data_IF_860678845723
#
_entry.id   IF_860678845723
#
_cell.length_a   1.000
_cell.length_b   1.000
_cell.length_c   1.000
_cell.angle_alpha   90.00
_cell.angle_beta   90.00
_cell.angle_gamma   90.00
#
_symmetry.space_group_name_H-M   'P 1'
#
loop_
_entity.id
_entity.type
_entity.pdbx_description
1 polymer ?
#
# COMPACT_ATOMS: atom_id res chain seq x y z
N UNK A 1 23.98 -5.13 13.68
CA UNK A 1 24.10 -5.05 12.56
C UNK A 1 22.83 -4.23 11.50
N UNK A 2 22.92 -2.81 10.94
CA UNK A 2 22.03 -3.05 10.05
C UNK A 2 21.70 -3.28 8.47
N UNK A 3 20.31 -4.01 8.47
CA UNK A 3 20.54 -5.14 7.57
C UNK A 3 20.48 -4.23 6.61
N UNK A 4 21.13 -4.26 5.33
CA UNK A 4 21.37 -3.85 4.09
C UNK A 4 19.64 -3.55 3.14
N UNK A 5 19.34 -2.29 3.42
CA UNK A 5 17.92 -2.53 2.86
C UNK A 5 17.76 -2.53 0.98
N UNK A 6 16.94 -4.15 1.32
CA UNK A 6 17.06 -4.61 -0.45
C UNK A 6 16.48 -3.74 -1.39
N UNK A 7 17.09 -3.42 -2.07
CA UNK A 7 16.81 -2.51 -3.23
C UNK A 7 15.51 -2.37 -4.10
N UNK A 8 14.75 -1.39 -4.09
CA UNK A 8 13.65 -1.59 -4.46
C UNK A 8 13.79 -2.41 -6.57
N UNK A 9 12.58 -2.85 -7.10
CA UNK A 9 12.95 -3.75 -8.57
C UNK A 9 11.84 -3.13 -8.98
N UNK A 10 11.81 -1.94 -9.75
CA UNK A 10 10.65 -0.90 -10.31
C UNK A 10 9.95 -1.94 -11.54
N UNK A 11 9.04 -1.21 -11.97
CA UNK A 11 8.18 -2.04 -13.19
C UNK A 11 9.19 -2.22 -14.24
N UNK A 12 9.16 -3.27 -15.15
CA UNK A 12 10.07 -3.24 -16.52
C UNK A 12 8.43 -2.99 -17.47
N UNK A 13 9.01 -1.69 -18.31
CA UNK A 13 7.83 -1.31 -19.19
C UNK A 13 8.45 -0.82 -20.75
N UNK A 14 7.89 -1.54 -21.44
CA UNK A 14 8.12 -1.59 -22.88
C UNK A 14 8.27 0.06 -23.63
N UNK A 15 9.33 0.16 -24.10
CA UNK A 15 9.46 1.71 -25.16
C UNK A 15 8.16 2.59 -25.15
N UNK A 16 7.65 1.61 -25.73
CA UNK A 16 6.64 2.58 -26.94
C UNK A 16 5.30 1.24 -25.72
N UNK A 17 3.64 2.20 -25.89
CA UNK A 17 2.95 1.41 -25.22
C UNK A 17 2.02 1.82 -26.38
N UNK A 18 0.96 0.28 -26.14
CA UNK A 18 -0.05 0.36 -27.53
C UNK A 18 -1.03 1.31 -26.46
N UNK A 19 -1.57 2.73 -28.00
CA UNK A 19 -2.32 3.10 -27.49
C UNK A 19 -4.18 2.53 -27.90
N UNK A 20 -5.53 2.64 -26.64
CA UNK A 20 -5.66 1.64 -26.66
C UNK A 20 -7.18 3.35 -26.94
N UNK A 21 -7.96 3.10 -28.08
CA UNK A 21 -9.08 3.89 -28.21
C UNK A 21 -10.28 3.19 -27.45
N UNK A 22 -11.17 4.81 -26.44
CA UNK A 22 -12.15 4.23 -26.07
C UNK A 22 -11.71 3.56 -24.79
N UNK A 23 -11.33 3.99 -23.74
CA UNK A 23 -10.80 3.62 -22.79
C UNK A 23 -12.08 2.96 -21.53
N UNK A 24 -13.13 3.81 -21.69
CA UNK A 24 -14.41 3.49 -20.82
C UNK A 24 -15.42 2.16 -20.62
N UNK A 25 -15.13 1.61 -21.92
CA UNK A 25 -15.29 0.67 -22.48
C UNK A 25 -14.39 -0.64 -22.00
N UNK A 26 -12.90 -0.36 -22.25
CA UNK A 26 -11.85 -1.26 -22.71
C UNK A 26 -11.43 -2.76 -21.76
N UNK A 27 -11.81 -2.23 -20.33
CA UNK A 27 -11.69 -2.94 -19.09
C UNK A 27 -12.77 -4.33 -19.43
N UNK A 28 -13.97 -3.82 -19.52
CA UNK A 28 -14.75 -4.95 -19.20
C UNK A 28 -14.69 -5.60 -20.80
N UNK A 29 -14.31 -5.76 -22.57
CA UNK A 29 -14.48 -5.93 -23.96
C UNK A 29 -12.89 -7.21 -22.80
N UNK A 30 -11.94 -6.63 -22.71
CA UNK A 30 -10.91 -7.49 -21.99
C UNK A 30 -11.38 -8.20 -20.90
N UNK A 31 -11.97 -8.23 -19.95
CA UNK A 31 -12.59 -9.29 -19.27
C UNK A 31 -13.66 -10.10 -20.00
N UNK A 32 -14.62 -10.05 -20.87
CA UNK A 32 -15.48 -10.48 -21.32
C UNK A 32 -15.01 -11.53 -22.36
N UNK A 33 -14.13 -11.22 -23.08
CA UNK A 33 -12.99 -11.80 -24.03
C UNK A 33 -12.12 -12.55 -23.00
N UNK A 34 -11.65 -12.57 -22.16
CA UNK A 34 -11.02 -13.55 -20.91
C UNK A 34 -9.31 -12.90 -21.24
N UNK A 35 -8.80 -11.55 -21.95
CA UNK A 35 -7.88 -11.48 -22.52
C UNK A 35 -7.16 -10.16 -21.41
N UNK A 36 -5.40 -10.53 -21.47
CA UNK A 36 -5.06 -9.55 -20.82
C UNK A 36 -4.69 -8.42 -21.23
N UNK A 37 -4.04 -7.35 -20.44
CA UNK A 37 -4.16 -6.26 -20.47
C UNK A 37 -2.94 -5.98 -20.61
N UNK A 38 -1.92 -5.84 -21.80
CA UNK A 38 -0.73 -5.71 -22.12
C UNK A 38 0.13 -4.72 -22.82
N UNK A 39 1.09 -3.94 -22.33
CA UNK A 39 2.11 -3.09 -22.81
C UNK A 39 1.21 -1.85 -22.76
N UNK A 40 -0.06 -1.30 -22.37
CA UNK A 40 -1.01 -0.61 -22.62
C UNK A 40 -0.74 0.37 -21.25
N UNK A 41 -0.96 1.91 -22.24
CA UNK A 41 -1.68 3.04 -21.43
C UNK A 41 -3.10 3.18 -21.57
N UNK A 42 -3.62 2.70 -20.25
CA UNK A 42 -5.11 3.70 -19.83
C UNK A 42 -4.72 4.99 -19.32
N UNK A 43 -5.93 5.70 -20.04
CA UNK A 43 -5.86 7.34 -19.79
C UNK A 43 -7.25 7.89 -19.75
N UNK A 44 -7.44 8.72 -18.87
CA UNK A 44 -8.73 8.81 -17.95
C UNK A 44 -10.21 7.87 -18.21
N UNK A 45 -10.17 6.74 -17.74
CA UNK A 45 -10.70 6.02 -17.23
C UNK A 45 -11.65 6.22 -16.17
N UNK A 46 -12.88 6.74 -16.04
CA UNK A 46 -13.93 7.03 -15.20
C UNK A 46 -15.15 5.91 -14.76
N UNK A 47 -14.50 4.78 -14.17
CA UNK A 47 -15.64 3.79 -13.95
C UNK A 47 -16.26 3.60 -12.01
N UNK A 48 -17.48 3.10 -12.03
CA UNK A 48 -18.25 3.35 -11.02
C UNK A 48 -18.94 2.22 -10.67
N UNK A 49 -18.79 1.70 -9.82
CA UNK A 49 -19.12 0.33 -9.28
C UNK A 49 -19.07 -1.09 -10.13
N UNK A 50 -17.73 -0.76 -11.03
CA UNK A 50 -18.09 -1.72 -11.86
C UNK A 50 -16.93 -3.02 -11.18
N UNK A 51 -17.19 -4.28 -11.97
CA UNK A 51 -16.34 -5.57 -11.83
C UNK A 51 -15.42 -5.92 -13.17
N UNK A 52 -14.00 -5.42 -12.30
CA UNK A 52 -12.75 -5.98 -13.31
C UNK A 52 -12.23 -7.44 -12.76
N UNK A 53 -12.41 -8.10 -11.52
CA UNK A 53 -12.04 -8.89 -10.83
C UNK A 53 -11.53 -9.89 -12.01
N UNK A 54 -10.30 -10.96 -11.20
CA UNK A 54 -9.60 -11.68 -12.86
C UNK A 54 -8.97 -10.99 -13.21
N UNK A 55 -9.01 -9.78 -14.15
CA UNK A 55 -7.99 -9.29 -14.92
C UNK A 55 -6.43 -9.75 -14.90
N UNK A 56 -5.75 -9.34 -15.62
CA UNK A 56 -4.41 -9.63 -15.65
C UNK A 56 -3.83 -8.46 -16.28
N UNK A 57 -3.17 -7.69 -15.76
CA UNK A 57 -2.28 -6.43 -16.30
C UNK A 57 -0.89 -6.67 -16.62
N UNK A 58 -0.28 -6.69 -17.48
CA UNK A 58 1.35 -6.93 -17.68
C UNK A 58 1.60 -5.57 -18.39
N UNK A 59 2.85 -5.20 -17.84
CA UNK A 59 3.54 -3.67 -18.00
C UNK A 59 2.36 -2.60 -18.66
N UNK A 60 1.39 -2.65 -17.85
CA UNK A 60 0.56 -1.24 -17.79
C UNK A 60 0.75 0.13 -17.18
N UNK A 61 0.53 0.94 -18.08
CA UNK A 61 0.18 2.31 -17.13
C UNK A 61 -1.11 3.04 -17.12
N UNK A 62 -1.33 2.91 -16.18
CA UNK A 62 -2.78 3.64 -15.77
C UNK A 62 -2.75 5.10 -15.23
N UNK A 63 -3.12 6.06 -16.05
CA UNK A 63 -2.71 7.66 -15.93
C UNK A 63 -3.91 8.59 -15.47
N UNK A 64 -4.35 9.02 -15.16
CA UNK A 64 -5.59 9.97 -14.16
C UNK A 64 -7.36 9.68 -14.04
N UNK A 65 -7.21 7.64 -14.03
CA UNK A 65 -7.93 7.09 -14.00
C UNK A 65 -8.61 7.79 -12.66
N UNK A 66 -10.44 7.18 -12.22
CA UNK A 66 -11.36 7.05 -11.53
C UNK A 66 -11.60 5.79 -11.75
N UNK A 67 -11.58 5.44 -9.89
CA UNK A 67 -12.88 3.98 -10.06
C UNK A 67 -13.29 4.10 -8.86
N UNK A 68 -14.51 4.25 -8.76
CA UNK A 68 -15.21 4.58 -7.31
C UNK A 68 -16.44 3.01 -7.07
N UNK A 69 -15.90 2.63 -5.75
CA UNK A 69 -16.25 1.39 -5.34
C UNK A 69 -16.21 0.29 -6.48
N UNK A 70 -15.08 0.06 -7.28
CA UNK A 70 -15.19 -0.84 -8.49
C UNK A 70 -14.45 -2.42 -7.70
N UNK A 71 -14.63 -3.19 -8.13
CA UNK A 71 -14.34 -4.41 -7.92
C UNK A 71 -13.12 -4.69 -8.77
N UNK A 72 -11.71 -5.03 -8.79
CA UNK A 72 -10.45 -5.64 -8.56
C UNK A 72 -9.55 -7.23 -8.23
N UNK A 73 -10.83 -7.42 -7.63
CA UNK A 73 -11.26 -8.82 -6.72
C UNK A 73 -10.16 -9.99 -7.59
N UNK A 74 -8.81 -10.58 -6.90
CA UNK A 74 -7.82 -11.34 -7.77
C UNK A 74 -7.48 -11.02 -8.99
N UNK A 75 -7.34 -9.58 -8.87
CA UNK A 75 -6.45 -9.42 -10.03
C UNK A 75 -4.80 -9.75 -10.32
N UNK A 76 -3.98 -9.53 -11.43
CA UNK A 76 -3.14 -9.81 -11.39
C UNK A 76 -2.14 -8.58 -12.15
N UNK A 77 -1.63 -8.01 -10.98
CA UNK A 77 -0.67 -6.21 -11.68
C UNK A 77 0.99 -7.22 -11.44
N UNK A 78 1.56 -6.81 -12.70
CA UNK A 78 2.66 -7.27 -13.06
C UNK A 78 3.66 -5.99 -13.99
N UNK A 79 4.09 -5.15 -13.10
CA UNK A 79 5.14 -4.56 -13.97
C UNK A 79 3.94 -3.41 -14.21
N UNK A 80 3.40 -2.77 -13.37
CA UNK A 80 2.53 -1.67 -13.71
C UNK A 80 2.30 -0.53 -12.42
N UNK A 81 1.95 0.50 -13.09
CA UNK A 81 2.10 2.21 -12.69
C UNK A 81 0.78 2.61 -12.98
N UNK A 82 0.43 2.94 -11.51
CA UNK A 82 -0.75 4.02 -11.55
C UNK A 82 -0.29 5.74 -11.43
N UNK A 83 -0.30 6.45 -11.73
CA UNK A 83 -0.22 7.69 -11.44
C UNK A 83 -1.49 8.44 -11.82
N UNK A 84 -1.59 9.29 -10.86
CA UNK A 84 -2.46 9.92 -10.44
C UNK A 84 -3.88 9.60 -10.66
N UNK A 85 -3.70 8.30 -10.20
CA UNK A 85 -5.18 7.61 -9.90
C UNK A 85 -6.23 7.54 -8.77
N UNK A 86 -7.58 7.40 -8.87
CA UNK A 86 -8.34 7.31 -7.14
C UNK A 86 -9.06 6.03 -7.50
N UNK A 87 -8.98 5.18 -6.14
CA UNK A 87 -9.29 4.02 -6.19
C UNK A 87 -10.08 3.88 -5.03
N UNK A 88 -10.16 4.94 -4.85
CA UNK A 88 -11.54 4.87 -3.23
C UNK A 88 -12.46 4.31 -3.03
N UNK A 89 -12.41 3.11 -2.13
CA UNK A 89 -13.54 2.38 -1.64
C UNK A 89 -13.60 1.46 -2.38
N UNK A 90 -12.44 1.00 -3.76
CA UNK A 90 -12.41 0.25 -4.61
C UNK A 90 -11.90 -1.16 -3.43
N UNK A 91 -12.46 -2.91 -4.16
CA UNK A 91 -12.25 -3.85 -3.66
C UNK A 91 -10.60 -4.09 -4.61
N UNK A 92 -9.77 -4.71 -4.33
CA UNK A 92 -8.40 -5.03 -4.67
C UNK A 92 -8.05 -6.53 -3.65
N UNK A 93 -9.14 -7.36 -2.89
CA UNK A 93 -8.77 -8.28 -2.63
C UNK A 93 -8.04 -9.40 -3.04
N UNK A 94 -7.17 -10.28 -2.19
CA UNK A 94 -6.74 -11.40 -2.69
C UNK A 94 -6.40 -11.03 -3.87
N UNK A 95 -5.63 -9.83 -4.32
CA UNK A 95 -4.86 -9.19 -5.68
C UNK A 95 -3.70 -10.03 -5.55
N UNK A 96 -2.59 -9.76 -6.46
CA UNK A 96 -1.22 -9.88 -6.86
C UNK A 96 -0.52 -8.93 -7.78
N UNK A 97 0.40 -8.25 -6.73
CA UNK A 97 1.16 -7.38 -7.25
C UNK A 97 2.30 -7.75 -7.15
N UNK A 98 3.11 -7.40 -8.66
CA UNK A 98 4.60 -7.85 -8.40
C UNK A 98 5.14 -6.70 -9.37
N UNK A 99 6.33 -5.87 -8.89
CA UNK A 99 6.70 -4.51 -9.12
C UNK A 99 5.51 -3.57 -9.89
N UNK A 100 5.27 -2.99 -8.95
CA UNK A 100 3.97 -1.97 -8.73
C UNK A 100 4.11 -0.36 -8.24
N UNK A 101 4.05 0.35 -9.09
CA UNK A 101 4.21 1.95 -8.30
C UNK A 101 2.95 2.74 -8.18
N UNK A 102 2.13 3.09 -7.01
CA UNK A 102 1.40 4.29 -7.07
C UNK A 102 2.16 5.18 -6.58
N UNK A 103 1.42 6.33 -7.54
CA UNK A 103 2.46 7.58 -7.69
C UNK A 103 1.39 8.74 -7.50
N UNK A 104 1.25 9.55 -6.70
CA UNK A 104 0.17 10.87 -6.13
C UNK A 104 -1.44 10.10 -6.08
N UNK A 105 -1.41 9.04 -5.94
CA UNK A 105 -2.58 7.83 -5.87
C UNK A 105 -3.31 8.59 -4.81
N UNK A 106 -4.93 8.10 -4.67
CA UNK A 106 -6.00 8.14 -4.04
C UNK A 106 -6.37 6.99 -3.94
N UNK A 107 -6.51 6.62 -2.40
CA UNK A 107 -7.25 5.17 -2.37
C UNK A 107 -7.63 5.08 -0.79
N UNK A 108 -8.40 6.23 -0.34
CA UNK A 108 -9.01 6.01 0.57
C UNK A 108 -10.46 5.10 0.70
N UNK A 109 -9.93 4.27 1.94
CA UNK A 109 -11.01 2.93 2.31
C UNK A 109 -10.47 1.70 1.43
N UNK A 110 -9.40 1.75 0.35
CA UNK A 110 -9.52 0.88 -1.02
C UNK A 110 -9.02 -0.40 0.42
N UNK A 111 -9.35 -1.70 -0.21
CA UNK A 111 -9.40 -3.14 0.34
C UNK A 111 -8.58 -4.04 -0.04
N UNK A 112 -7.13 -4.14 0.35
CA UNK A 112 -6.30 -5.02 -0.08
C UNK A 112 -5.99 -6.50 0.35
N UNK A 113 -6.97 -6.60 1.64
CA UNK A 113 -6.96 -7.72 2.40
C UNK A 113 -6.57 -8.70 1.36
N UNK A 114 -6.16 -10.09 2.20
CA UNK A 114 -5.54 -11.01 1.64
C UNK A 114 -4.13 -10.93 0.38
N UNK A 115 -4.35 -10.05 0.14
CA UNK A 115 -3.66 -9.38 -1.29
C UNK A 115 -1.57 -9.66 -0.95
N UNK A 116 -0.99 -10.52 -2.45
CA UNK A 116 0.56 -10.30 -1.86
C UNK A 116 1.10 -9.31 -2.80
N UNK A 117 1.42 -8.60 -1.88
CA UNK A 117 2.60 -7.25 -2.78
C UNK A 117 4.41 -7.21 -2.40
N UNK A 118 4.55 -7.49 -3.82
CA UNK A 118 6.00 -8.02 -4.16
C UNK A 118 6.48 -6.79 -4.66
N UNK A 119 7.99 -5.95 -4.19
CA UNK A 119 8.38 -4.96 -5.21
C UNK A 119 7.18 -3.49 -5.55
N UNK A 120 6.30 -3.45 -4.06
CA UNK A 120 5.30 -2.35 -4.42
C UNK A 120 6.07 -0.87 -4.01
N UNK A 121 5.47 -0.22 -4.33
CA UNK A 121 5.91 1.91 -4.10
C UNK A 121 4.53 2.02 -3.91
N UNK A 122 4.10 2.63 -3.07
CA UNK A 122 3.47 3.97 -2.71
C UNK A 122 4.39 5.05 -2.48
N UNK A 123 3.53 6.45 -3.01
CA UNK A 123 4.65 7.52 -3.33
C UNK A 123 3.67 8.68 -3.14
N UNK A 124 4.10 9.94 -2.22
CA UNK A 124 2.91 10.52 -2.54
C UNK A 124 1.34 10.51 -2.64
N UNK A 125 0.95 9.26 -1.74
CA UNK A 125 -0.90 8.86 -2.03
C UNK A 125 -1.50 9.27 -0.84
N UNK A 126 -2.50 8.97 -0.46
CA UNK A 126 -3.79 9.40 0.29
C UNK A 126 -4.02 7.63 0.68
N UNK A 127 -3.87 6.66 1.38
CA UNK A 127 -4.91 5.73 1.70
C UNK A 127 -4.95 5.55 2.81
N UNK A 128 -5.68 6.95 3.63
CA UNK A 128 -6.28 6.55 4.84
C UNK A 128 -7.43 5.70 4.48
N UNK A 129 -7.66 5.16 5.76
CA UNK A 129 -8.44 3.96 6.06
C UNK A 129 -8.47 2.62 5.68
N UNK A 130 -7.12 2.58 4.55
CA UNK A 130 -7.34 1.38 3.81
C UNK A 130 -6.94 0.07 4.67
N UNK A 131 -7.69 -1.00 4.36
CA UNK A 131 -7.56 -2.26 4.30
C UNK A 131 -6.17 -3.22 3.84
N UNK A 132 -5.44 -3.87 4.13
CA UNK A 132 -4.05 -4.80 4.05
C UNK A 132 -4.30 -6.03 5.19
N UNK A 133 -5.89 -6.43 5.77
CA UNK A 133 -5.52 -7.16 6.48
C UNK A 133 -5.42 -8.39 6.13
N UNK A 134 -4.24 -9.53 6.44
CA UNK A 134 -3.74 -10.38 6.38
C UNK A 134 -3.09 -10.44 4.35
N UNK A 135 -2.43 -9.33 4.27
CA UNK A 135 -1.57 -9.05 3.55
C UNK A 135 -0.08 -10.05 3.92
N UNK A 136 0.48 -10.26 2.23
CA UNK A 136 1.84 -10.56 2.43
C UNK A 136 2.48 -10.11 1.70
N UNK A 137 3.36 -9.06 2.24
CA UNK A 137 3.84 -7.37 2.09
C UNK A 137 5.90 -8.06 1.74
N UNK A 138 5.94 -7.89 0.63
CA UNK A 138 7.67 -8.27 0.48
C UNK A 138 8.26 -6.93 0.16
N UNK A 139 9.03 -6.63 0.27
CA UNK A 139 10.05 -4.98 -0.11
C UNK A 139 9.04 -4.26 -0.98
N UNK A 140 8.35 -3.90 0.17
CA UNK A 140 7.12 -2.29 0.20
C UNK A 140 8.07 -1.26 0.46
N UNK A 141 8.07 -0.21 -0.12
CA UNK A 141 8.23 1.42 0.12
C UNK A 141 7.50 2.46 -0.03
N UNK A 142 6.33 3.08 1.16
CA UNK A 142 5.97 3.49 1.16
C UNK A 142 6.30 5.24 1.87
N UNK A 143 6.70 5.77 0.93
CA UNK A 143 6.94 7.45 0.66
C UNK A 143 6.05 8.81 0.59
N UNK A 144 6.10 9.26 2.04
CA UNK A 144 5.07 10.47 2.14
C UNK A 144 3.48 9.92 1.69
N UNK A 145 3.43 9.00 2.09
CA UNK A 145 1.82 8.57 2.23
C UNK A 145 1.46 8.32 3.50
N UNK A 146 0.09 8.80 2.72
CA UNK A 146 -0.89 8.83 3.99
C UNK A 146 -1.42 7.28 4.41
N UNK A 147 -1.62 6.99 5.52
CA UNK A 147 -2.16 5.29 5.82
C UNK A 147 -3.08 5.64 7.39
N UNK A 148 -3.41 6.99 7.75
CA UNK A 148 -4.16 7.36 9.01
C UNK A 148 -5.38 6.29 9.27
N UNK A 149 -5.65 5.32 10.19
CA UNK A 149 -6.44 4.64 10.87
C UNK A 149 -6.69 2.99 9.40
N UNK A 150 -5.66 3.09 9.30
CA UNK A 150 -5.58 2.30 7.87
C UNK A 150 -5.33 0.48 8.94
N UNK A 151 -5.37 -0.33 8.30
CA UNK A 151 -5.69 -1.51 9.09
C UNK A 151 -4.67 -2.76 8.27
N UNK A 152 -3.48 -2.29 9.16
CA UNK A 152 -2.59 -3.83 9.04
C UNK A 152 -2.47 -5.02 9.83
N UNK A 153 -3.35 -5.38 9.63
CA UNK A 153 -3.29 -6.53 11.20
C UNK A 153 -3.19 -8.13 9.95
N UNK A 154 -2.30 -8.77 11.03
CA UNK A 154 -1.94 -9.65 10.65
C UNK A 154 -1.20 -10.46 9.28
N UNK A 155 -0.29 -9.14 9.03
CA UNK A 155 0.72 -9.08 7.97
C UNK A 155 1.59 -10.09 7.76
N UNK A 156 2.24 -10.30 7.14
CA UNK A 156 3.55 -11.17 6.88
C UNK A 156 4.56 -9.82 5.76
N UNK A 157 5.10 -9.30 6.39
CA UNK A 157 6.16 -7.89 6.38
C UNK A 157 7.21 -8.83 6.51
N UNK A 158 8.08 -8.51 5.22
CA UNK A 158 9.50 -8.49 4.62
C UNK A 158 10.20 -7.21 3.98
N UNK A 159 11.19 -6.73 4.69
CA UNK A 159 11.79 -5.49 4.07
C UNK A 159 10.97 -4.71 3.23
N UNK A 160 10.32 -4.00 4.58
CA UNK A 160 9.29 -2.99 4.45
C UNK A 160 10.51 -1.39 5.01
N UNK A 161 10.15 -0.55 4.13
CA UNK A 161 10.54 1.28 4.10
C UNK A 161 9.35 1.79 4.02
N UNK A 162 9.70 2.32 5.37
CA UNK A 162 8.37 3.89 5.32
C UNK A 162 9.69 4.84 5.93
N UNK A 163 8.87 5.79 4.99
CA UNK A 163 9.60 7.26 4.42
C UNK A 163 8.81 8.38 4.88
N UNK A 164 9.19 9.26 5.98
CA UNK A 164 7.87 10.18 6.08
C UNK A 164 6.29 9.59 6.06
N UNK A 165 5.94 8.44 6.44
CA UNK A 165 4.63 8.12 6.28
C UNK A 165 3.62 8.69 7.61
N UNK A 166 2.19 8.99 7.71
CA UNK A 166 1.39 9.16 8.12
C UNK A 166 0.67 7.82 8.64
N UNK A 167 0.51 7.25 9.72
CA UNK A 167 -0.07 6.54 10.27
C UNK A 167 -0.68 6.39 11.65
N UNK A 168 -1.33 7.57 11.95
CA UNK A 168 -1.92 7.49 12.81
C UNK A 168 -2.62 7.07 13.20
N UNK A 169 -3.33 6.06 14.28
CA UNK A 169 -4.39 5.16 14.62
C UNK A 169 -4.22 3.80 13.67
N UNK A 170 -2.96 3.36 13.23
CA UNK A 170 -2.88 2.75 11.71
C UNK A 170 -3.23 1.47 12.86
N UNK A 171 -3.35 0.49 12.78
CA UNK A 171 -3.46 -1.22 13.45
C UNK A 171 -2.61 -1.99 12.61
N UNK A 172 -1.17 -2.01 13.74
CA UNK A 172 -0.55 -3.30 13.42
C UNK A 172 -0.75 -4.77 14.17
N UNK A 173 -1.78 -4.72 14.58
CA UNK A 173 -2.32 -6.01 15.37
C UNK A 173 -2.02 -7.58 15.08
N UNK A 174 -0.91 -8.16 15.77
CA UNK A 174 -0.29 -8.94 15.42
C UNK A 174 0.41 -9.20 13.81
N UNK A 175 0.75 -8.05 13.78
CA UNK A 175 1.86 -7.90 12.98
C UNK A 175 2.81 -7.20 12.77
N UNK A 176 4.26 -8.14 13.38
CA UNK A 176 5.44 -8.11 13.55
C UNK A 176 6.07 -6.84 13.09
N UNK A 177 6.76 -5.70 13.75
CA UNK A 177 7.57 -4.54 13.31
C UNK A 177 8.81 -4.91 13.40
N UNK A 178 9.15 -6.25 13.57
CA UNK A 178 10.89 -6.30 13.78
C UNK A 178 11.96 -5.65 12.31
N UNK A 179 12.77 -4.88 12.71
CA UNK A 179 13.45 -4.37 11.36
C UNK A 179 13.23 -3.16 10.83
N UNK A 180 11.86 -2.69 10.87
CA UNK A 180 10.65 -1.46 10.85
C UNK A 180 11.42 -0.41 11.78
N UNK A 181 12.02 0.60 10.63
CA UNK A 181 12.41 2.17 10.81
C UNK A 181 10.84 2.99 10.59
N UNK A 182 10.42 3.88 12.13
CA UNK A 182 9.77 4.24 11.80
C UNK A 182 9.79 5.92 12.26
N UNK A 183 11.86 6.36 12.16
CA UNK A 183 12.05 7.55 13.09
C UNK A 183 11.26 8.67 12.18
N UNK A 184 11.07 8.48 11.04
CA UNK A 184 11.01 10.39 10.24
C UNK A 184 9.47 9.63 9.81
N UNK A 185 8.60 8.98 10.55
CA UNK A 185 7.38 9.09 9.76
C UNK A 185 6.17 9.16 11.49
N UNK A 186 5.29 9.12 11.08
CA UNK A 186 4.33 9.52 12.41
C UNK A 186 3.00 8.25 13.14
N UNK A 187 3.82 8.18 13.87
CA UNK A 187 3.20 6.63 14.67
C UNK A 187 2.35 6.97 16.05
N UNK A 188 1.67 7.84 16.11
CA UNK A 188 0.80 8.35 17.06
C UNK A 188 -0.60 7.46 16.60
N UNK A 189 -1.25 6.62 18.52
CA UNK A 189 -2.29 6.04 18.75
C UNK A 189 -2.25 4.60 18.07
N UNK A 190 -0.81 3.87 17.26
CA UNK A 190 -1.31 3.07 16.83
C UNK A 190 -2.15 1.52 17.52
N UNK A 191 -2.86 1.13 16.89
CA UNK A 191 -3.73 -0.23 17.69
C UNK A 191 -3.18 -1.34 17.42
N UNK A 192 -2.31 -2.21 18.43
CA UNK A 192 -1.06 -3.36 18.75
C UNK A 192 -2.55 -4.61 19.52
N UNK A 193 -1.69 -5.53 19.86
CA UNK A 193 -1.90 -6.45 20.73
C UNK A 193 -1.74 -5.98 22.42
N UNK A 194 -2.34 -6.38 22.94
CA UNK A 194 -2.25 -6.38 24.17
C UNK A 194 -0.45 -6.49 25.05
N UNK A 195 0.14 -7.40 24.80
CA UNK A 195 1.29 -7.89 24.98
C UNK A 195 2.08 -6.90 24.69
N UNK A 196 2.06 -6.08 23.56
CA UNK A 196 2.99 -5.32 22.45
C UNK A 196 3.91 -6.05 22.16
N UNK A 197 3.76 -7.58 21.72
CA UNK A 197 5.15 -8.00 20.63
C UNK A 197 5.05 -7.90 19.60
N UNK A 198 4.51 -7.16 18.72
CA UNK A 198 4.09 -6.15 17.33
C UNK A 198 5.80 -5.45 17.47
N UNK A 199 6.15 -4.73 18.53
CA UNK A 199 6.96 -3.75 18.48
C UNK A 199 8.23 -4.32 19.19
N UNK A 200 8.55 -5.47 19.30
CA UNK A 200 9.68 -6.18 19.37
C UNK A 200 10.72 -6.04 17.99
N UNK A 201 12.10 -5.25 18.63
CA UNK A 201 12.81 -4.90 17.41
C UNK A 201 12.55 -3.76 16.11
N UNK A 202 11.36 -3.05 16.61
CA UNK A 202 11.12 -1.76 15.70
C UNK A 202 11.93 -0.68 15.97
N UNK A 203 12.70 0.01 15.26
CA UNK A 203 13.07 1.39 15.16
C UNK A 203 12.57 2.71 14.91
N UNK A 204 12.05 3.26 16.48
CA UNK A 204 11.62 4.78 16.05
C UNK A 204 12.97 5.50 17.24
N UNK A 205 12.05 7.25 17.18
CA UNK A 205 12.62 7.65 17.14
C UNK A 205 12.79 8.06 18.72
N UNK A 206 13.36 9.03 19.76
CA UNK A 206 13.20 9.21 21.38
C UNK A 206 11.57 9.82 21.83
N UNK A 207 10.49 10.39 21.06
CA UNK A 207 9.27 10.69 21.43
C UNK A 207 8.96 9.89 20.92
N UNK A 208 8.62 9.41 19.94
CA UNK A 208 8.14 8.09 19.85
C UNK A 208 7.96 7.21 20.80
N UNK A 209 9.86 6.44 21.01
CA UNK A 209 9.92 5.59 22.26
C UNK A 209 8.83 5.89 23.68
N UNK A 210 9.15 7.48 24.06
CA UNK A 210 8.21 8.04 25.16
C UNK A 210 6.75 7.59 25.21
N UNK A 211 6.33 7.87 23.77
CA UNK A 211 4.62 7.61 23.48
C UNK A 211 4.62 6.15 23.86
N UNK A 212 5.42 5.25 23.03
CA UNK A 212 4.86 3.92 23.34
C UNK A 212 4.93 3.49 24.58
N UNK A 213 6.20 3.96 25.38
CA UNK A 213 6.33 3.25 26.85
C UNK A 213 4.95 3.52 27.60
N UNK A 214 4.25 4.28 27.56
CA UNK A 214 2.48 4.75 27.88
C UNK A 214 2.55 3.35 28.15
N UNK A 215 2.02 2.61 27.14
CA UNK A 215 1.45 1.69 26.75
C UNK A 215 1.86 0.45 27.66
N UNK A 216 2.86 0.75 28.40
CA UNK A 216 3.83 -0.20 29.53
C UNK A 216 3.02 0.19 31.09
N UNK A 217 2.70 1.32 30.87
CA UNK A 217 2.31 1.84 32.27
C UNK A 217 3.89 2.57 32.69
N UNK A 218 4.63 3.12 32.07
CA UNK A 218 5.50 3.61 32.42
C UNK A 218 4.92 5.23 32.30
N UNK A 219 5.58 5.72 34.00
CA UNK A 219 5.27 7.15 33.88
C UNK A 219 6.88 7.79 33.54
N UNK A 220 6.62 8.96 32.80
CA UNK A 220 7.93 9.62 32.26
C UNK A 220 7.17 11.08 32.89
N UNK A 221 8.55 11.50 33.51
CA UNK A 221 8.52 12.81 34.60
C UNK A 221 9.49 13.55 33.42
N UNK A 222 8.94 14.88 33.68
CA UNK A 222 9.88 15.87 32.32
C UNK A 222 10.60 16.39 33.57
N UNK A 223 11.86 16.21 33.35
CA UNK A 223 13.26 16.70 33.70
C UNK A 223 13.30 18.05 33.36
N UNK A 224 12.48 19.11 33.97
CA UNK A 224 12.73 20.45 34.15
C UNK A 224 14.36 20.57 34.06
N UNK A 225 14.82 21.39 33.33
CA UNK A 225 16.52 21.91 33.24
C UNK A 225 17.57 21.19 32.60
N UNK A 226 17.34 20.61 31.67
CA UNK A 226 18.49 20.25 30.23
C UNK A 226 18.28 21.15 29.68
#
# INVERSE_FOLDING_TARGET
MASKKKKMIPPVLPEEFRRVENTGRILKEFKYREERVTETVLEEIAAEEEDYSHLVFSAVKFVNCRFWNCSFERCEFTDVIFESCDFSGCNLSNAYFSRAEYLSCKGVGTKFAGSVCKNMVFRECNLNYANFDACKLENLLVDKTELNSSNLTQCKCKDIQWRQAALTNASFFKTPMRGMDFSDSEIKGLVLSDDNQELKGAVVDLYQAAQLSKRLGIIIKDIEGI
#
